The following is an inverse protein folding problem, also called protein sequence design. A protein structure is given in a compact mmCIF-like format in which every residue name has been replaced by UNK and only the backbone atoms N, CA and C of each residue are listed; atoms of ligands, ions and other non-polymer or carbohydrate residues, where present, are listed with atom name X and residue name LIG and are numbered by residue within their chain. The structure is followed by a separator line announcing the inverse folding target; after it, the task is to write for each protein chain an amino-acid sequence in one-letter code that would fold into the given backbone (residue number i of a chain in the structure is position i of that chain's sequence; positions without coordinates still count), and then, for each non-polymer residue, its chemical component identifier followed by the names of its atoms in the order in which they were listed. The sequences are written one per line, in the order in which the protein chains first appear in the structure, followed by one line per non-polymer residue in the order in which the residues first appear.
data_IF_179240569993
#
_entry.id   IF_179240569993
#
_cell.length_a   1.000
_cell.length_b   1.000
_cell.length_c   1.000
_cell.angle_alpha   90.00
_cell.angle_beta   90.00
_cell.angle_gamma   90.00
#
_symmetry.space_group_name_H-M   'P 1'
#
loop_
_entity.id
_entity.type
_entity.pdbx_description
1 polymer ?
#
# COMPACT_ATOMS: atom_id res chain seq x y z
N UNK A 1 24.08 9.73 -1.26
CA UNK A 1 23.84 8.34 -1.99
C UNK A 1 21.84 8.75 -2.13
N UNK A 2 21.68 8.90 -3.33
CA UNK A 2 20.06 9.40 -3.61
C UNK A 2 19.67 8.38 -3.12
N UNK A 3 18.38 8.19 -2.63
CA UNK A 3 17.76 7.05 -1.94
C UNK A 3 16.74 6.73 -3.19
N UNK A 4 17.09 5.30 -3.38
CA UNK A 4 16.46 4.66 -4.18
C UNK A 4 14.73 5.15 -4.24
N UNK A 5 14.16 5.18 -5.97
CA UNK A 5 12.94 6.36 -5.70
C UNK A 5 11.62 5.06 -5.71
N UNK A 6 11.88 3.92 -5.83
CA UNK A 6 11.11 2.78 -5.87
C UNK A 6 11.32 2.31 -4.50
N UNK A 7 11.76 2.27 -3.61
CA UNK A 7 12.11 1.48 -2.25
C UNK A 7 11.35 2.67 -1.78
N UNK A 8 11.52 3.75 -2.07
CA UNK A 8 10.51 4.79 -1.61
C UNK A 8 9.15 4.72 -1.73
N UNK A 9 8.43 4.77 -2.62
CA UNK A 9 7.37 4.74 -3.17
C UNK A 9 7.24 3.35 -2.56
N UNK A 10 7.46 2.19 -2.52
CA UNK A 10 7.26 1.03 -1.73
C UNK A 10 6.74 1.61 -0.75
N UNK A 11 7.72 2.20 0.10
CA UNK A 11 7.31 2.35 1.41
C UNK A 11 6.13 3.60 1.56
N UNK A 12 5.66 4.33 1.01
CA UNK A 12 4.96 5.37 0.76
C UNK A 12 3.81 4.23 0.74
N UNK A 13 3.65 3.25 -0.47
CA UNK A 13 2.52 2.41 -0.57
C UNK A 13 2.15 1.97 0.83
N UNK A 14 3.17 0.83 1.49
CA UNK A 14 2.98 0.91 2.49
C UNK A 14 2.60 1.33 3.92
N UNK A 15 2.40 2.45 4.17
CA UNK A 15 2.22 3.79 4.73
C UNK A 15 0.72 3.91 4.70
N UNK A 16 0.32 3.84 3.66
CA UNK A 16 -0.74 3.74 2.93
C UNK A 16 -1.75 3.12 3.34
N UNK A 17 -1.39 1.57 3.19
CA UNK A 17 -1.78 0.83 3.91
C UNK A 17 -2.08 1.02 5.18
N UNK A 18 -1.13 1.29 6.17
CA UNK A 18 -1.08 1.67 7.23
C UNK A 18 -2.25 2.27 8.02
N UNK A 19 -2.08 3.46 7.20
CA UNK A 19 -3.27 4.38 7.66
C UNK A 19 -4.45 3.86 7.09
N UNK A 20 -5.06 3.19 5.92
CA UNK A 20 -5.89 2.63 5.53
C UNK A 20 -6.47 1.26 7.34
N UNK A 21 -5.88 0.92 7.91
CA UNK A 21 -6.52 0.07 8.69
C UNK A 21 -6.28 0.70 9.72
N UNK A 22 -5.62 1.92 10.19
CA UNK A 22 -6.34 2.41 11.56
C UNK A 22 -7.23 3.75 11.20
N UNK A 23 -7.34 4.15 9.90
CA UNK A 23 -9.17 4.20 9.71
C UNK A 23 -9.74 3.36 9.35
N UNK A 24 -10.22 2.12 9.42
CA UNK A 24 -10.92 1.35 9.60
C UNK A 24 -11.68 1.03 11.31
N UNK A 25 -10.83 2.20 12.12
CA UNK A 25 -10.64 2.21 13.70
C UNK A 25 -11.33 3.62 13.83
N UNK A 26 -11.75 4.74 13.10
CA UNK A 26 -11.89 5.81 12.74
C UNK A 26 -12.22 7.44 12.16
N UNK A 27 -11.25 6.98 10.99
CA UNK A 27 -11.27 8.30 9.65
C UNK A 27 -11.56 7.88 8.29
N UNK A 28 -11.51 8.56 7.70
CA UNK A 28 -11.87 8.07 6.10
C UNK A 28 -10.34 8.27 5.89
N UNK A 29 -9.53 7.71 4.67
CA UNK A 29 -8.63 8.03 3.92
C UNK A 29 -8.30 9.34 3.26
N UNK A 30 -9.77 10.24 3.22
CA UNK A 30 -9.99 11.08 2.46
C UNK A 30 -10.40 12.13 3.70
N UNK A 31 -9.76 13.37 4.26
CA UNK A 31 -10.10 14.32 4.79
C UNK A 31 -10.90 15.60 4.23
N UNK A 32 -12.18 16.01 3.81
CA UNK A 32 -13.20 16.89 3.59
C UNK A 32 -12.00 18.17 4.16
N UNK A 33 -11.53 18.80 3.69
CA UNK A 33 -10.89 20.08 4.47
C UNK A 33 -12.43 20.78 4.82
N UNK A 34 -12.47 20.86 6.02
CA UNK A 34 -13.35 21.97 6.02
C UNK A 34 -13.63 22.99 5.16
N UNK A 35 -14.83 23.08 4.73
CA UNK A 35 -15.18 24.44 3.75
C UNK A 35 -15.16 25.70 4.80
N UNK A 36 -14.46 26.49 4.62
CA UNK A 36 -14.73 27.79 4.36
C UNK A 36 -16.12 28.39 3.75
N UNK A 37 -16.73 28.67 3.97
CA UNK A 37 -17.76 29.03 4.00
C UNK A 37 -17.55 30.53 2.86
N UNK A 38 -17.42 30.82 1.81
CA UNK A 38 -17.17 31.93 0.95
C UNK A 38 -16.27 32.07 -0.12
N UNK A 39 -16.96 31.57 -1.34
CA UNK A 39 -17.02 32.27 -2.51
C UNK A 39 -14.90 31.84 -3.34
N UNK A 40 -15.48 30.83 -4.03
CA UNK A 40 -14.61 30.40 -5.54
C UNK A 40 -12.86 29.77 -5.03
N UNK A 41 -13.00 28.61 -3.78
CA UNK A 41 -11.85 28.17 -3.73
C UNK A 41 -12.28 26.61 -4.45
N UNK A 42 -11.57 26.10 -5.01
CA UNK A 42 -11.97 24.51 -5.58
C UNK A 42 -11.55 24.26 -4.12
N UNK A 43 -12.32 22.42 -3.84
CA UNK A 43 -11.76 21.50 -2.87
C UNK A 43 -10.46 21.44 -2.77
N UNK A 44 -9.63 21.99 -1.71
CA UNK A 44 -8.22 21.57 -1.63
C UNK A 44 -8.32 20.12 -1.00
N UNK A 45 -8.33 19.42 -1.72
CA UNK A 45 -8.29 18.10 -1.74
C UNK A 45 -7.22 17.54 -1.05
N UNK A 46 -6.93 17.36 0.34
CA UNK A 46 -5.71 17.00 1.14
C UNK A 46 -5.86 15.55 1.21
N UNK A 47 -4.03 14.86 0.94
CA UNK A 47 -3.92 13.34 1.25
C UNK A 47 -3.60 13.24 2.94
N UNK A 48 -4.73 12.38 3.27
CA UNK A 48 -4.44 12.12 4.69
C UNK A 48 -3.38 11.74 4.90
N UNK A 49 -1.94 11.84 5.07
CA UNK A 49 -0.92 11.31 5.35
C UNK A 49 -0.75 11.00 6.90
N UNK A 50 -0.14 9.76 7.19
CA UNK A 50 0.69 9.72 8.28
C UNK A 50 1.97 10.62 8.40
N UNK A 51 2.59 10.92 9.63
CA UNK A 51 3.92 12.06 9.15
C UNK A 51 5.16 11.57 8.60
N UNK A 52 5.04 9.79 8.61
CA UNK A 52 5.84 9.27 7.60
C UNK A 52 5.48 9.00 6.36
N UNK A 53 4.61 8.91 5.98
CA UNK A 53 3.85 9.19 4.74
C UNK A 53 3.95 10.53 4.28
N UNK A 54 4.25 11.96 5.06
CA UNK A 54 4.53 13.28 4.49
C UNK A 54 5.96 13.48 4.21
N UNK A 55 6.47 12.40 5.12
CA UNK A 55 8.43 12.71 4.87
C UNK A 55 8.34 11.71 3.47
N UNK A 56 8.20 11.26 3.42
CA UNK A 56 8.14 10.03 2.06
C UNK A 56 7.36 11.08 0.42
N UNK A 57 6.87 11.17 1.02
CA UNK A 57 5.83 12.10 -0.52
C UNK A 57 6.91 13.10 -0.82
N UNK A 58 7.30 14.25 0.65
CA UNK A 58 8.57 15.07 0.18
C UNK A 58 9.73 15.08 -0.24
N UNK A 59 9.90 13.35 0.05
CA UNK A 59 11.38 12.92 -0.64
C UNK A 59 11.16 12.48 -2.27
N UNK A 60 9.76 11.94 -2.35
CA UNK A 60 10.03 11.21 -3.28
C UNK A 60 9.51 12.52 -4.56
N UNK A 61 8.66 13.18 -4.34
CA UNK A 61 8.13 14.75 -5.31
C UNK A 61 8.71 15.86 -4.94
N UNK A 62 9.27 16.46 -3.50
CA UNK A 62 9.71 17.76 -3.36
C UNK A 62 8.48 18.66 -3.67
N UNK A 63 8.87 19.95 -4.21
CA UNK A 63 8.20 21.07 -4.51
C UNK A 63 7.60 20.81 -5.91
N UNK A 64 7.52 19.81 -6.69
CA UNK A 64 6.71 19.07 -7.71
C UNK A 64 5.52 19.05 -7.89
N UNK A 65 4.77 20.00 -8.70
CA UNK A 65 2.97 19.61 -8.66
C UNK A 65 2.63 18.56 -8.87
N UNK A 66 2.18 17.92 -8.63
CA UNK A 66 1.48 16.45 -9.22
C UNK A 66 -0.12 16.51 -9.05
N UNK A 67 -0.49 15.70 -9.54
CA UNK A 67 -2.17 15.15 -9.76
C UNK A 67 -2.52 14.62 -8.70
N UNK A 68 -2.81 15.25 -7.80
CA UNK A 68 -3.34 14.08 -6.45
C UNK A 68 -4.14 13.26 -6.49
N UNK A 69 -5.39 13.46 -8.11
CA UNK A 69 -6.20 12.70 -7.95
C UNK A 69 -5.56 10.99 -8.70
N UNK A 70 -4.81 11.43 -9.26
CA UNK A 70 -3.83 10.20 -10.25
C UNK A 70 -3.37 9.69 -9.19
N UNK A 71 -2.37 10.25 -7.70
CA UNK A 71 -1.62 9.73 -6.69
C UNK A 71 -2.63 8.81 -6.09
N UNK A 72 -3.91 9.55 -5.90
CA UNK A 72 -4.83 8.51 -5.12
C UNK A 72 -5.56 7.42 -5.53
N UNK A 73 -5.79 7.43 -7.16
CA UNK A 73 -6.55 6.76 -7.54
C UNK A 73 -5.03 5.13 -7.36
N UNK A 74 -4.11 5.37 -8.22
CA UNK A 74 -2.68 4.53 -7.48
C UNK A 74 -2.83 4.11 -6.32
N UNK A 75 -3.04 4.56 -4.80
CA UNK A 75 -2.94 4.48 -3.55
C UNK A 75 -4.51 3.40 -3.44
N UNK A 76 -5.32 3.88 -3.96
CA UNK A 76 -6.63 3.78 -3.37
C UNK A 76 -6.61 1.97 -4.12
N UNK A 77 -6.35 1.74 -5.65
CA UNK A 77 -6.14 0.55 -6.22
C UNK A 77 -5.06 -0.54 -5.55
N UNK A 78 -4.00 0.17 -4.70
CA UNK A 78 -3.19 -0.61 -4.39
C UNK A 78 -3.78 -0.83 -2.79
N UNK A 79 -3.95 -0.06 -2.03
CA UNK A 79 -4.84 -1.08 -1.11
C UNK A 79 -5.62 -2.41 -1.20
N UNK A 80 -7.06 -1.50 -2.14
CA UNK A 80 -7.39 -2.63 -2.80
C UNK A 80 -6.55 -3.92 -2.62
N UNK A 81 -5.77 -4.11 -3.43
CA UNK A 81 -4.99 -5.04 -4.13
C UNK A 81 -4.12 -5.59 -2.99
N UNK A 82 -3.69 -4.88 -2.07
CA UNK A 82 -3.07 -5.89 -0.50
C UNK A 82 -3.92 -6.41 -0.16
N UNK A 83 -5.35 -5.55 0.43
CA UNK A 83 -5.97 -6.43 1.06
C UNK A 83 -6.81 -7.67 0.45
N UNK A 84 -6.64 -8.08 -0.65
CA UNK A 84 -7.09 -9.18 -1.52
C UNK A 84 -5.98 -10.41 -1.55
N UNK A 85 -4.58 -9.95 -1.17
CA UNK A 85 -3.52 -10.82 -1.53
C UNK A 85 -3.29 -11.14 0.02
N UNK A 86 -3.61 -10.06 0.93
CA UNK A 86 -3.65 -10.61 2.39
C UNK A 86 -4.50 -11.80 3.16
N UNK A 87 -5.35 -11.74 2.37
CA UNK A 87 -7.11 -12.35 2.57
C UNK A 87 -6.47 -14.03 1.89
N UNK A 88 -5.98 -14.02 0.97
CA UNK A 88 -5.51 -14.79 0.07
C UNK A 88 -4.24 -15.85 0.90
N UNK A 89 -2.77 -14.50 1.68
CA UNK A 89 -2.19 -15.25 2.53
C UNK A 89 -2.89 -16.16 4.10
N UNK A 90 -3.80 -15.31 4.36
CA UNK A 90 -4.91 -15.88 5.38
C UNK A 90 -5.40 -17.27 5.21
N UNK A 91 -6.47 -16.90 4.39
CA UNK A 91 -6.72 -18.48 3.61
C UNK A 91 -6.06 -19.42 3.13
N UNK A 92 -5.17 -19.76 2.89
CA UNK A 92 -3.88 -20.55 2.83
C UNK A 92 -3.20 -21.14 3.92
N UNK A 93 -2.74 -20.32 4.94
CA UNK A 93 -2.34 -20.45 6.88
C UNK A 93 -3.27 -21.12 7.21
N UNK A 94 -4.84 -20.23 6.84
CA UNK A 94 -6.14 -21.18 7.69
C UNK A 94 -6.07 -22.82 6.94
N UNK A 95 -5.99 -22.69 5.44
CA UNK A 95 -6.35 -24.25 5.33
C UNK A 95 -5.35 -24.98 5.31
N UNK A 96 -4.20 -24.55 5.20
CA UNK A 96 -2.94 -25.46 5.66
C UNK A 96 -2.93 -25.87 6.71
N UNK A 97 -2.98 -25.22 8.32
CA UNK A 97 -3.56 -25.44 9.31
C UNK A 97 -4.74 -26.35 10.05
N UNK A 98 -5.59 -25.87 9.14
CA UNK A 98 -6.62 -27.10 9.14
C UNK A 98 -6.46 -28.60 8.74
N UNK A 99 -5.97 -28.51 7.41
CA UNK A 99 -4.98 -29.85 6.84
C UNK A 99 -3.69 -30.69 8.31
N UNK A 100 -3.04 -29.95 8.48
CA UNK A 100 -1.98 -30.54 9.07
C UNK A 100 -1.61 -30.25 10.49
N UNK A 101 -2.53 -29.43 10.89
CA UNK A 101 -1.98 -29.10 12.54
C UNK A 101 -1.99 -27.56 13.03
N UNK A 102 -1.60 -26.87 13.79
CA UNK A 102 -1.40 -25.37 14.19
C UNK A 102 -0.08 -25.84 14.70
N UNK A 103 0.68 -26.80 14.90
CA UNK A 103 1.97 -27.05 15.47
C UNK A 103 2.96 -27.66 14.40
N UNK A 104 3.73 -26.54 13.91
CA UNK A 104 5.32 -26.20 12.75
C UNK A 104 5.77 -27.11 13.31
N UNK A 105 6.23 -27.27 14.78
CA UNK A 105 7.30 -28.01 15.06
C UNK A 105 7.14 -29.74 14.52
N UNK A 106 5.32 -29.86 14.47
CA UNK A 106 5.01 -31.34 14.27
C UNK A 106 4.91 -31.53 12.67
N UNK A 107 5.15 -30.63 12.19
CA UNK A 107 5.14 -30.74 10.39
C UNK A 107 6.54 -31.78 10.09
N UNK A 108 5.96 -32.61 9.31
CA UNK A 108 7.17 -33.25 8.14
C UNK A 108 7.71 -32.24 7.15
N UNK A 109 8.89 -32.88 6.93
CA UNK A 109 9.77 -32.14 5.98
C UNK A 109 8.80 -31.78 4.89
N UNK A 110 7.89 -32.87 4.02
CA UNK A 110 7.10 -32.68 2.99
C UNK A 110 5.64 -31.13 3.13
N UNK A 111 5.58 -31.32 4.52
CA UNK A 111 4.67 -30.15 4.68
C UNK A 111 5.22 -29.09 5.18
N UNK A 112 6.45 -28.97 5.65
CA UNK A 112 7.87 -27.65 5.93
C UNK A 112 7.67 -27.10 4.57
N UNK A 113 8.08 -28.12 3.22
CA UNK A 113 8.48 -27.57 2.07
C UNK A 113 7.12 -27.32 1.49
N UNK A 114 6.02 -27.89 1.39
CA UNK A 114 4.47 -27.42 1.58
C UNK A 114 4.41 -25.93 1.67
N UNK A 115 4.12 -26.07 3.35
CA UNK A 115 3.75 -24.25 3.70
C UNK A 115 4.87 -23.39 3.48
N UNK A 116 5.99 -23.82 3.05
CA UNK A 116 7.37 -22.50 2.94
C UNK A 116 7.24 -21.89 1.42
N UNK A 117 6.93 -22.95 0.61
CA UNK A 117 6.92 -22.48 -0.87
C UNK A 117 5.35 -22.34 -1.01
N UNK A 118 4.62 -22.52 -0.66
CA UNK A 118 3.24 -22.22 -0.58
C UNK A 118 3.14 -20.18 -0.14
N UNK A 119 3.70 -19.93 1.07
CA UNK A 119 4.04 -18.88 1.41
C UNK A 119 5.01 -17.95 0.79
N UNK A 120 6.12 -18.39 0.02
CA UNK A 120 6.87 -17.84 -0.96
C UNK A 120 6.23 -17.73 -2.45
N UNK A 121 5.45 -18.52 -2.18
CA UNK A 121 4.59 -17.83 -3.88
C UNK A 121 3.80 -16.71 -3.90
N UNK A 122 3.14 -16.64 -2.69
CA UNK A 122 2.19 -15.57 -2.06
C UNK A 122 3.00 -14.29 -1.69
N UNK A 123 3.92 -14.62 -0.90
CA UNK A 123 4.63 -13.39 -0.26
C UNK A 123 5.41 -12.40 -1.92
N UNK A 124 6.01 -14.03 -2.64
CA UNK A 124 6.40 -12.61 -3.98
C UNK A 124 5.60 -12.27 -4.82
N UNK A 125 4.21 -12.71 -4.81
CA UNK A 125 3.02 -11.96 -5.87
C UNK A 125 2.86 -10.60 -4.92
N UNK A 126 2.98 -10.32 -3.58
CA UNK A 126 3.01 -9.51 -2.66
C UNK A 126 4.01 -8.24 -3.43
N UNK A 127 5.33 -8.94 -3.42
CA UNK A 127 6.25 -8.04 -3.60
C UNK A 127 6.23 -7.73 -5.31
N UNK A 128 5.71 -8.16 -5.99
CA UNK A 128 5.64 -7.89 -7.68
C UNK A 128 4.14 -6.58 -7.52
N UNK A 129 3.29 -7.28 -6.62
CA UNK A 129 2.51 -5.88 -6.88
C UNK A 129 2.25 -4.88 -6.49
N UNK A 130 3.35 -4.95 -5.00
CA UNK A 130 3.91 -3.88 -4.22
C UNK A 130 4.75 -2.93 -5.46
N UNK A 131 5.84 -3.56 -5.93
CA UNK A 131 6.39 -3.39 -7.20
C UNK A 131 5.98 -2.26 -8.18
N UNK A 132 5.12 -3.27 -8.68
CA UNK A 132 4.79 -2.38 -10.15
C UNK A 132 3.54 -1.42 -9.46
N UNK A 133 3.14 -1.15 -8.30
CA UNK A 133 2.56 -0.31 -7.91
C UNK A 133 3.03 0.64 -7.45
N UNK A 134 4.13 0.66 -7.41
CA UNK A 134 5.51 1.57 -7.15
C UNK A 134 5.80 2.35 -8.51
N UNK A 135 6.01 1.89 -9.14
CA UNK A 135 5.93 2.21 -10.56
C UNK A 135 5.12 3.31 -11.17
N UNK A 136 3.95 2.61 -11.35
CA UNK A 136 2.41 3.47 -11.28
C UNK A 136 2.40 4.36 -10.47
N UNK A 137 3.28 4.59 -8.93
CA UNK A 137 3.00 6.06 -8.03
C UNK A 137 4.11 6.87 -9.20
N UNK A 138 5.06 6.40 -9.13
CA UNK A 138 6.41 7.77 -9.55
C UNK A 138 5.60 7.92 -11.23
N UNK A 139 5.30 7.18 -11.68
CA UNK A 139 4.41 7.56 -13.50
C UNK A 139 3.09 8.74 -12.93
N UNK A 140 2.31 8.32 -11.96
CA UNK A 140 1.28 9.54 -11.52
C UNK A 140 1.64 10.45 -11.13
N UNK A 141 2.85 10.92 -10.32
CA UNK A 141 3.44 11.75 -9.69
C UNK A 141 4.38 12.32 -10.82
N UNK A 142 4.84 12.33 -12.13
CA UNK A 142 5.91 12.56 -12.96
C UNK A 142 4.89 13.15 -14.09
N UNK A 143 3.98 13.70 -13.22
CA UNK A 143 3.04 14.41 -14.58
C UNK A 143 3.47 14.97 -15.57
N UNK A 144 3.10 14.50 -16.74
CA UNK A 144 3.23 14.63 -17.95
C UNK A 144 3.58 16.35 -18.69
N UNK A 145 4.57 16.33 -18.43
CA UNK A 145 5.80 17.99 -19.66
C UNK A 145 4.50 17.87 -20.52
N UNK A 146 2.92 18.73 -20.59
CA UNK A 146 2.39 19.18 -21.64
C UNK A 146 2.48 21.29 -21.60
#
# INVERSE_FOLDING_TARGET
MDADPIALAESFLQEAVYRSRGDQAGATLLSAGSASCGLGEKPSVVLDLSPRAEELYAKLFGDRAVELDSLKDVMAAWVKRQDALDRKRNHFLKDFRNAHGFDRNGYSEEQLELFESGLDAINGEITEARHAAAEALLRAGSGSAR
#
